data_IF_380755883405
#
_entry.id   IF_380755883405
#
_cell.length_a   1.000
_cell.length_b   1.000
_cell.length_c   1.000
_cell.angle_alpha   90.00
_cell.angle_beta   90.00
_cell.angle_gamma   90.00
#
_symmetry.space_group_name_H-M   'P 1'
#
loop_
_entity.id
_entity.type
_entity.pdbx_description
1 polymer ?
#
# COMPACT_ATOMS: atom_id res chain seq x y z
N UNK A 1 28.06 -67.53 8.17
CA UNK A 1 26.92 -68.26 9.09
C UNK A 1 26.06 -67.29 9.36
N UNK A 2 25.39 -66.74 9.15
CA UNK A 2 24.15 -65.91 10.05
C UNK A 2 23.09 -66.96 10.07
N UNK A 3 22.90 -66.29 11.76
CA UNK A 3 22.08 -67.64 12.50
C UNK A 3 20.35 -67.57 12.51
N UNK A 4 19.98 -68.37 12.52
CA UNK A 4 18.47 -68.54 11.93
C UNK A 4 17.31 -67.62 12.99
N UNK A 5 17.74 -66.42 13.85
CA UNK A 5 17.27 -66.16 14.53
C UNK A 5 16.86 -64.33 13.31
N UNK A 6 18.08 -64.63 12.59
CA UNK A 6 17.86 -63.13 11.93
C UNK A 6 16.79 -63.25 11.19
N UNK A 7 16.51 -64.73 10.43
CA UNK A 7 15.04 -64.95 9.68
C UNK A 7 14.23 -64.86 9.62
N UNK A 8 13.89 -64.54 11.33
CA UNK A 8 12.58 -64.24 11.62
C UNK A 8 12.02 -63.18 11.99
N UNK A 9 12.89 -62.32 12.23
CA UNK A 9 12.69 -60.88 12.54
C UNK A 9 12.18 -60.49 11.38
N UNK A 10 12.72 -60.17 9.86
CA UNK A 10 12.60 -59.95 8.81
C UNK A 10 10.91 -60.29 8.46
N UNK A 11 10.33 -61.31 8.70
CA UNK A 11 8.96 -61.75 7.95
C UNK A 11 7.80 -61.27 8.94
N UNK A 12 8.14 -60.68 10.41
CA UNK A 12 7.29 -60.35 11.08
C UNK A 12 6.90 -58.48 10.44
N UNK A 13 7.45 -57.90 9.80
CA UNK A 13 7.58 -56.53 9.18
C UNK A 13 6.28 -56.03 8.17
N UNK A 14 6.15 -57.22 7.67
CA UNK A 14 5.13 -57.33 6.07
C UNK A 14 3.91 -57.43 6.69
N UNK A 15 3.43 -58.05 7.89
CA UNK A 15 2.35 -58.71 7.44
C UNK A 15 0.87 -57.29 8.68
N UNK A 16 1.70 -56.05 9.10
CA UNK A 16 0.72 -54.92 10.14
C UNK A 16 0.74 -53.97 9.56
N UNK A 17 0.79 -53.94 7.95
CA UNK A 17 0.99 -52.66 7.30
C UNK A 17 -0.06 -52.86 6.43
N UNK A 18 -1.71 -52.46 7.14
CA UNK A 18 -2.51 -52.57 5.87
C UNK A 18 -2.33 -51.37 4.47
N UNK A 19 -1.97 -52.32 3.74
CA UNK A 19 -1.92 -50.71 2.36
C UNK A 19 -3.26 -50.31 2.22
N UNK A 20 -3.38 -49.25 2.54
CA UNK A 20 -4.06 -47.55 2.66
C UNK A 20 -3.85 -47.28 1.72
N UNK A 21 -3.50 -47.78 -0.39
CA UNK A 21 -3.98 -47.01 -1.49
C UNK A 21 -4.56 -46.42 -1.71
N UNK A 22 -5.44 -45.66 -1.26
CA UNK A 22 -6.04 -44.66 -1.07
C UNK A 22 -5.85 -44.19 -3.02
N UNK A 23 -6.39 -44.74 -3.72
CA UNK A 23 -6.44 -44.27 -5.39
C UNK A 23 -7.03 -42.80 -5.19
N UNK A 24 -6.00 -41.68 -5.85
CA UNK A 24 -5.61 -40.42 -6.19
C UNK A 24 -7.24 -40.20 -6.51
N UNK A 25 -8.44 -39.33 -6.26
CA UNK A 25 -9.49 -39.09 -6.50
C UNK A 25 -9.24 -38.09 -8.13
N UNK A 26 -9.36 -38.74 -8.89
CA UNK A 26 -9.59 -38.63 -10.49
C UNK A 26 -10.43 -36.99 -10.59
N UNK A 27 -9.69 -35.74 -10.05
CA UNK A 27 -10.36 -35.05 -10.24
C UNK A 27 -10.91 -34.36 -11.94
N UNK A 28 -12.19 -33.70 -11.97
CA UNK A 28 -12.51 -33.64 -13.07
C UNK A 28 -11.65 -32.48 -13.56
N UNK A 29 -11.69 -32.62 -14.91
CA UNK A 29 -11.45 -31.29 -15.34
C UNK A 29 -12.16 -30.44 -15.38
N UNK A 30 -11.81 -29.19 -14.30
CA UNK A 30 -12.44 -28.13 -14.69
C UNK A 30 -12.54 -27.33 -15.92
N UNK A 31 -14.25 -27.55 -16.02
CA UNK A 31 -14.16 -26.73 -17.61
C UNK A 31 -13.69 -24.94 -18.02
N UNK A 32 -12.10 -24.86 -18.80
CA UNK A 32 -12.11 -23.85 -19.23
C UNK A 32 -13.07 -22.64 -19.59
N UNK A 33 -13.80 -22.18 -18.59
CA UNK A 33 -14.60 -21.50 -18.85
C UNK A 33 -13.75 -19.80 -18.87
N UNK A 34 -13.74 -19.52 -19.96
CA UNK A 34 -13.35 -17.61 -20.35
C UNK A 34 -12.47 -17.36 -19.61
N UNK A 35 -11.20 -17.99 -19.64
CA UNK A 35 -9.83 -16.54 -19.78
C UNK A 35 -9.52 -15.98 -21.25
N UNK A 36 -10.79 -14.73 -20.97
CA UNK A 36 -10.45 -13.58 -21.35
C UNK A 36 -11.24 -12.37 -21.06
N UNK A 37 -11.06 -12.02 -20.26
CA UNK A 37 -10.80 -10.46 -20.14
C UNK A 37 -9.49 -10.76 -19.22
N UNK A 38 -8.98 -9.25 -20.00
CA UNK A 38 -7.61 -9.22 -20.07
C UNK A 38 -7.71 -8.39 -18.70
N UNK A 39 -6.11 -8.76 -17.70
CA UNK A 39 -5.56 -8.15 -16.95
C UNK A 39 -5.33 -6.53 -16.65
N UNK A 40 -6.77 -5.88 -17.25
CA UNK A 40 -6.88 -4.78 -16.52
C UNK A 40 -6.89 -5.46 -15.23
N UNK A 41 -5.93 -4.65 -14.61
CA UNK A 41 -5.63 -3.60 -13.16
C UNK A 41 -6.17 -2.66 -13.88
N UNK A 42 -7.35 -2.53 -14.39
CA UNK A 42 -8.38 -1.41 -13.75
C UNK A 42 -7.32 -0.62 -12.57
N UNK A 43 -6.62 0.21 -12.83
CA UNK A 43 -5.59 0.93 -11.62
C UNK A 43 -7.30 1.63 -11.22
N UNK A 44 -7.44 1.71 -9.97
CA UNK A 44 -8.40 1.61 -9.25
C UNK A 44 -9.26 3.18 -9.42
N UNK A 45 -7.91 3.97 -9.75
CA UNK A 45 -8.02 5.50 -10.16
C UNK A 45 -7.41 5.18 -11.75
N UNK A 46 -8.00 6.85 -12.05
CA UNK A 46 -7.30 7.11 -13.23
C UNK A 46 -6.07 7.29 -13.53
N UNK A 47 -5.45 7.01 -14.82
CA UNK A 47 -4.33 8.04 -15.17
C UNK A 47 -3.36 8.89 -14.55
N UNK A 48 -2.77 9.32 -13.28
CA UNK A 48 -2.09 10.25 -12.83
C UNK A 48 -2.67 10.37 -11.63
N UNK A 49 -3.24 9.30 -10.89
CA UNK A 49 -4.13 9.35 -9.50
C UNK A 49 -3.23 8.17 -8.73
N UNK A 50 -3.55 8.28 -7.59
CA UNK A 50 -3.11 7.45 -6.48
C UNK A 50 -4.03 6.97 -5.64
N UNK A 51 -4.17 5.49 -5.47
CA UNK A 51 -5.06 5.49 -4.46
C UNK A 51 -4.94 5.33 -2.31
N UNK A 52 -5.38 6.42 -2.43
CA UNK A 52 -5.01 6.82 -0.76
C UNK A 52 -6.00 6.59 -0.17
N UNK A 53 -6.01 6.64 1.12
CA UNK A 53 -6.76 6.06 2.76
C UNK A 53 -7.53 7.14 2.88
N UNK A 54 -9.18 7.20 2.73
CA UNK A 54 -9.28 7.91 3.74
C UNK A 54 -9.30 8.02 5.10
N UNK A 55 -8.89 8.63 5.79
CA UNK A 55 -8.93 9.01 7.28
C UNK A 55 -10.44 9.68 7.52
N UNK A 56 -10.63 8.76 8.93
CA UNK A 56 -12.00 8.47 9.49
C UNK A 56 -13.21 8.47 8.76
N UNK A 57 -12.92 7.70 7.45
CA UNK A 57 -14.24 7.03 6.67
C UNK A 57 -14.97 6.57 8.18
N UNK A 58 -16.35 6.76 7.86
CA UNK A 58 -17.34 6.39 8.83
C UNK A 58 -18.30 5.13 8.30
N UNK A 59 -18.16 5.31 6.65
CA UNK A 59 -18.37 4.20 6.11
C UNK A 59 -16.81 3.14 5.61
N UNK A 60 -18.04 1.79 6.10
CA UNK A 60 -17.00 0.82 5.67
C UNK A 60 -16.70 0.64 4.48
N UNK A 61 -16.86 0.62 3.43
CA UNK A 61 -17.23 0.58 1.90
C UNK A 61 -16.48 1.86 1.14
N UNK A 62 -16.31 2.56 1.88
CA UNK A 62 -15.04 4.16 1.50
C UNK A 62 -13.92 4.34 2.05
N UNK A 63 -13.19 3.05 1.93
CA UNK A 63 -12.04 3.62 2.86
C UNK A 63 -11.27 3.83 2.08
N UNK A 64 -11.23 4.24 1.04
CA UNK A 64 -10.19 5.24 0.41
C UNK A 64 -10.76 6.01 -0.49
N UNK A 65 -9.87 6.51 -1.97
CA UNK A 65 -9.80 7.65 -2.96
C UNK A 65 -8.75 7.83 -3.84
N UNK A 66 -9.23 8.37 -5.32
CA UNK A 66 -8.34 8.71 -6.15
C UNK A 66 -8.02 10.13 -5.91
N UNK A 67 -6.96 10.03 -5.82
CA UNK A 67 -6.52 11.30 -5.54
C UNK A 67 -5.16 11.82 -6.76
N UNK A 68 -5.34 12.96 -7.38
CA UNK A 68 -4.26 13.33 -7.81
C UNK A 68 -3.12 14.31 -7.13
N UNK A 69 -1.78 13.21 -6.47
CA UNK A 69 -1.23 13.54 -5.77
C UNK A 69 0.07 14.80 -6.39
N UNK A 70 -0.17 15.30 -7.55
CA UNK A 70 0.79 16.25 -7.91
C UNK A 70 -0.06 17.65 -7.86
N UNK A 71 -1.41 17.51 -7.32
CA UNK A 71 -1.97 18.91 -7.23
C UNK A 71 -2.78 19.06 -5.67
N UNK A 72 -2.93 17.64 -4.96
CA UNK A 72 -3.68 17.90 -3.92
C UNK A 72 -2.93 18.72 -2.80
N UNK A 73 -3.36 19.82 -2.39
CA UNK A 73 -2.83 20.03 -0.78
C UNK A 73 -2.56 19.47 0.12
N UNK A 74 -3.43 18.16 0.72
CA UNK A 74 -3.53 17.42 1.52
C UNK A 74 -2.98 15.92 1.36
N UNK A 75 -2.27 16.02 0.12
CA UNK A 75 -1.69 14.47 -0.38
C UNK A 75 -0.58 14.92 -1.36
N UNK A 76 -0.08 15.60 -0.75
CA UNK A 76 1.32 16.81 -1.98
C UNK A 76 2.46 15.69 -2.18
N UNK A 77 2.28 15.33 -3.49
CA UNK A 77 3.76 14.04 -3.45
C UNK A 77 3.25 12.66 -3.23
N UNK A 78 2.20 12.61 -2.63
CA UNK A 78 2.04 10.97 -2.33
C UNK A 78 0.76 11.08 -1.40
N UNK A 79 0.37 9.69 -1.27
CA UNK A 79 -1.04 9.57 -0.39
C UNK A 79 0.22 10.10 0.96
N UNK A 80 -1.15 11.13 1.90
CA UNK A 80 -0.53 11.55 3.33
C UNK A 80 -0.60 9.59 4.19
N UNK A 81 -1.86 9.07 4.20
CA UNK A 81 -2.03 7.73 4.82
C UNK A 81 -1.87 6.94 3.43
N UNK A 82 -0.72 6.19 3.12
CA UNK A 82 -0.65 5.34 2.02
C UNK A 82 -1.32 3.71 2.45
N UNK A 83 -1.95 3.77 1.75
CA UNK A 83 -2.50 1.96 1.53
C UNK A 83 -2.03 0.44 1.74
N UNK A 84 -0.55 0.72 1.17
CA UNK A 84 0.72 0.16 0.41
C UNK A 84 1.90 0.72 1.51
N UNK A 85 3.04 0.02 1.97
CA UNK A 85 3.70 0.47 2.42
C UNK A 85 5.09 0.52 1.20
N UNK A 86 4.54 0.11 -0.18
CA UNK A 86 5.30 0.51 -1.35
C UNK A 86 5.20 2.39 -1.87
N UNK A 87 4.40 2.70 -1.74
CA UNK A 87 3.47 3.81 -1.99
C UNK A 87 4.03 5.08 -1.46
N UNK A 88 4.53 5.94 -2.43
CA UNK A 88 5.25 7.66 -1.86
C UNK A 88 4.35 7.80 -0.72
N UNK A 89 4.88 8.68 0.24
CA UNK A 89 4.38 9.16 1.28
C UNK A 89 4.38 10.36 1.18
N UNK A 90 3.17 11.08 1.28
CA UNK A 90 3.09 12.77 0.88
C UNK A 90 3.14 13.24 1.94
N UNK A 91 2.62 14.28 1.79
CA UNK A 91 2.49 15.57 2.80
C UNK A 91 1.10 16.14 2.90
N UNK A 92 0.61 16.56 3.75
CA UNK A 92 -0.54 17.96 4.02
C UNK A 92 0.73 19.46 4.14
N UNK A 93 0.11 20.13 2.76
CA UNK A 93 0.73 21.05 2.30
C UNK A 93 0.07 22.48 3.46
N UNK A 94 -1.44 22.02 4.52
CA UNK A 94 -1.69 23.45 5.36
C UNK A 94 -1.25 23.14 6.72
N UNK A 95 -0.45 22.31 6.79
CA UNK A 95 0.47 21.78 8.26
C UNK A 95 1.40 22.39 8.30
N UNK A 96 1.69 23.46 6.90
CA UNK A 96 3.51 24.11 7.41
C UNK A 96 3.13 25.38 8.36
N UNK A 97 4.09 25.78 9.18
CA UNK A 97 3.99 27.12 9.99
C UNK A 97 4.01 27.88 8.77
N UNK A 98 3.26 28.89 9.59
CA UNK A 98 2.86 30.53 9.73
C UNK A 98 2.99 30.56 7.73
N UNK A 99 1.96 29.68 7.12
CA UNK A 99 1.63 29.93 5.90
C UNK A 99 0.51 30.38 5.72
N UNK A 100 -0.12 31.55 4.97
CA UNK A 100 -1.50 31.83 4.45
C UNK A 100 -2.29 31.10 3.29
N UNK A 101 -1.05 31.17 2.33
CA UNK A 101 -1.78 30.35 0.90
C UNK A 101 -0.52 29.45 0.16
N UNK A 102 -0.70 28.15 0.03
CA UNK A 102 -0.01 27.34 0.07
C UNK A 102 -1.43 26.86 -1.32
N UNK A 103 -0.38 26.16 -2.22
CA UNK A 103 -0.57 24.85 -3.31
C UNK A 103 0.27 23.89 -3.66
N UNK A 104 -0.36 22.67 -3.87
CA UNK A 104 0.72 21.52 -4.64
C UNK A 104 0.97 21.53 -6.00
N UNK A 105 2.07 21.90 -6.02
CA UNK A 105 2.70 22.13 -7.71
C UNK A 105 3.57 20.76 -8.05
N UNK A 106 3.49 19.95 -8.81
CA UNK A 106 3.73 18.54 -9.56
C UNK A 106 4.87 18.03 -8.08
N UNK A 107 3.70 17.49 -7.14
CA UNK A 107 4.08 16.90 -6.09
C UNK A 107 5.12 17.97 -4.37
N UNK A 108 5.35 19.02 -5.19
CA UNK A 108 5.91 19.71 -3.52
C UNK A 108 4.76 20.63 -3.75
N UNK A 109 4.56 21.14 -2.28
CA UNK A 109 4.43 22.69 -1.78
C UNK A 109 5.12 23.55 -1.98
N UNK A 110 4.31 24.65 -2.69
CA UNK A 110 5.05 26.04 -2.79
C UNK A 110 3.63 26.62 -2.46
N UNK A 111 4.55 27.38 -0.89
CA UNK A 111 3.87 28.56 -0.11
C UNK A 111 3.35 30.30 -1.31
N UNK A 112 2.51 30.42 -1.54
CA UNK A 112 2.81 31.81 -2.45
C UNK A 112 2.54 33.34 -1.54
N UNK A 113 2.28 32.74 0.08
CA UNK A 113 2.06 33.98 1.23
C UNK A 113 1.82 33.33 2.47
N UNK A 114 2.65 34.08 3.39
CA UNK A 114 3.16 34.03 4.67
C UNK A 114 1.89 34.68 5.22
N UNK A 115 1.74 34.37 6.90
CA UNK A 115 0.87 35.10 8.01
C UNK A 115 1.74 36.55 8.29
N UNK A 116 1.14 37.72 8.19
CA UNK A 116 1.61 38.50 8.93
C UNK A 116 2.61 38.20 9.96
N UNK A 117 3.83 39.00 10.02
CA UNK A 117 4.81 38.69 10.66
C UNK A 117 5.76 37.49 10.64
N UNK A 118 5.30 37.07 9.82
CA UNK A 118 6.14 35.42 8.74
C UNK A 118 7.31 36.16 7.62
N UNK A 119 8.13 35.48 7.40
CA UNK A 119 8.74 35.90 6.02
C UNK A 119 8.96 34.86 4.99
N UNK A 120 8.66 34.51 3.60
CA UNK A 120 8.82 33.29 3.11
C UNK A 120 9.86 33.07 2.21
N UNK A 121 10.49 31.62 2.55
CA UNK A 121 11.66 31.47 2.21
C UNK A 121 12.08 31.64 0.78
N UNK A 122 13.28 31.56 0.19
CA UNK A 122 13.67 31.74 -1.20
C UNK A 122 13.21 30.72 -2.12
N UNK A 123 13.01 29.30 -1.31
CA UNK A 123 12.65 28.04 -2.17
C UNK A 123 11.03 28.23 -2.10
N UNK A 124 10.55 29.29 -1.63
CA UNK A 124 9.10 28.80 -1.25
C UNK A 124 8.57 27.87 -0.12
N UNK A 125 9.12 26.93 -0.02
CA UNK A 125 9.14 26.13 1.21
C UNK A 125 8.55 25.81 2.55
N UNK A 126 8.91 27.19 3.18
CA UNK A 126 8.55 27.48 4.71
C UNK A 126 8.12 29.02 4.52
N UNK A 127 7.80 29.31 6.15
CA UNK A 127 7.46 30.62 6.66
C UNK A 127 8.48 30.86 7.50
N UNK A 128 8.77 31.69 7.99
CA UNK A 128 9.86 31.80 9.42
C UNK A 128 9.46 32.98 10.14
N UNK A 129 9.19 33.43 11.26
CA UNK A 129 8.75 34.43 12.25
C UNK A 129 9.77 35.28 11.96
N UNK A 130 9.23 36.52 12.22
CA UNK A 130 9.87 37.51 11.91
C UNK A 130 9.84 38.16 13.69
N UNK A 131 11.20 38.10 14.27
CA UNK A 131 11.42 38.69 14.99
C UNK A 131 11.43 39.79 15.53
N UNK A 132 10.30 40.67 15.91
CA UNK A 132 10.35 42.26 15.90
C UNK A 132 10.96 42.50 17.14
N UNK A 133 12.74 43.26 16.53
CA UNK A 133 13.29 43.62 17.68
C UNK A 133 12.35 45.02 18.27
N UNK A 134 11.64 44.92 19.10
CA UNK A 134 11.42 45.93 19.51
C UNK A 134 10.38 47.00 18.67
N UNK A 135 9.36 47.14 19.53
CA UNK A 135 8.48 48.63 20.17
C UNK A 135 8.79 48.79 21.19
#
# INVERSE_FOLDING_TARGET
MPSRRFLYALALVFVLVPSTLAAPRRQRPVPLEDYDEPDTVYSACNPGQEMCMKPHSWDPEETWECIDTQKSVKNCGGCTEPMQAAQPLGRDCTIIPGQKSVSCMSGKCIISKCQSGWKLSADKGACYELYDEGD
#
